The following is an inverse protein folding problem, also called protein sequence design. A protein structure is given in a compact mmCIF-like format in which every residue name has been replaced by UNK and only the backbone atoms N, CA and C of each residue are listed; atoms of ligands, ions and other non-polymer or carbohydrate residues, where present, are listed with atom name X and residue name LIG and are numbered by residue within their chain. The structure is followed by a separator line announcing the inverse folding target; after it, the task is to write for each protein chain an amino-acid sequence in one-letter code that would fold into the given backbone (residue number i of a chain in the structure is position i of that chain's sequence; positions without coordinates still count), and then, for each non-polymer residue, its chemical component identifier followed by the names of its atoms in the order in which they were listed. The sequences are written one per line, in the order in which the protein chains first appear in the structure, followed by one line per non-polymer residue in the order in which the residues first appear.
data_IF_120953066118
#
_entry.id   IF_120953066118
#
_cell.length_a   1.000
_cell.length_b   1.000
_cell.length_c   1.000
_cell.angle_alpha   90.00
_cell.angle_beta   90.00
_cell.angle_gamma   90.00
#
_symmetry.space_group_name_H-M   'P 1'
#
loop_
_entity.id
_entity.type
_entity.pdbx_description
1 polymer ?
#
# COMPACT_ATOMS: atom_id res chain seq x y z
N UNK A 1 -1.32 -26.30 -21.39
CA UNK A 1 -0.34 -27.80 -21.56
C UNK A 1 0.81 -26.77 -20.80
N UNK A 2 1.08 -25.64 -21.23
CA UNK A 2 2.60 -24.67 -20.96
C UNK A 2 2.35 -24.50 -19.48
N UNK A 3 1.42 -24.31 -18.06
CA UNK A 3 1.32 -24.66 -17.30
C UNK A 3 2.30 -25.75 -16.49
N UNK A 4 2.35 -27.09 -17.02
CA UNK A 4 3.02 -28.07 -16.50
C UNK A 4 5.06 -28.08 -16.74
N UNK A 5 4.91 -27.05 -17.36
CA UNK A 5 6.44 -27.00 -18.04
C UNK A 5 6.68 -25.88 -17.69
N UNK A 6 5.97 -24.48 -17.23
CA UNK A 6 6.69 -23.48 -16.86
C UNK A 6 7.36 -23.39 -15.53
N UNK A 7 8.46 -23.15 -15.44
CA UNK A 7 9.47 -22.90 -14.05
C UNK A 7 9.06 -20.92 -13.65
N UNK A 8 8.64 -21.18 -12.28
CA UNK A 8 8.69 -19.83 -11.56
C UNK A 8 10.40 -19.88 -10.84
N UNK A 9 10.65 -18.26 -11.20
CA UNK A 9 12.08 -18.13 -10.26
C UNK A 9 11.72 -17.41 -9.32
N UNK A 10 12.49 -17.81 -8.03
CA UNK A 10 12.09 -16.64 -6.51
C UNK A 10 13.39 -15.51 -6.26
N UNK A 11 13.47 -14.62 -6.10
CA UNK A 11 14.37 -13.53 -5.81
C UNK A 11 15.46 -13.82 -5.25
N UNK A 12 16.15 -15.29 -4.67
CA UNK A 12 16.84 -15.60 -5.05
C UNK A 12 17.54 -16.56 -6.09
N UNK A 13 16.61 -16.67 -7.13
CA UNK A 13 17.19 -17.57 -7.76
C UNK A 13 16.78 -19.07 -8.27
N UNK A 14 16.43 -19.51 -7.15
CA UNK A 14 15.70 -21.05 -7.03
C UNK A 14 14.30 -20.66 -7.88
N UNK A 15 14.33 -22.14 -8.96
CA UNK A 15 13.49 -22.67 -9.88
C UNK A 15 12.53 -23.25 -9.11
N UNK A 16 10.69 -23.44 -9.72
CA UNK A 16 9.65 -24.06 -9.07
C UNK A 16 9.29 -24.52 -10.05
N UNK A 17 8.53 -25.53 -9.85
CA UNK A 17 7.29 -26.14 -11.03
C UNK A 17 5.79 -25.09 -10.58
N UNK A 18 5.31 -25.23 -10.86
CA UNK A 18 3.61 -24.61 -10.11
C UNK A 18 3.35 -25.21 -9.04
N UNK A 19 2.99 -26.21 -8.84
CA UNK A 19 2.80 -26.74 -7.57
C UNK A 19 3.73 -27.25 -6.44
N UNK A 20 5.00 -27.02 -6.86
CA UNK A 20 6.06 -27.42 -5.90
C UNK A 20 5.91 -25.76 -5.16
N UNK A 21 5.84 -24.40 -6.25
CA UNK A 21 5.70 -22.98 -5.69
C UNK A 21 4.52 -23.07 -4.52
N UNK A 22 3.25 -23.36 -5.20
CA UNK A 22 1.87 -23.79 -4.14
C UNK A 22 2.10 -24.12 -2.83
N UNK A 23 2.83 -24.94 -2.48
CA UNK A 23 3.21 -25.92 -1.62
C UNK A 23 4.01 -25.05 -0.96
N UNK A 24 4.85 -24.27 -1.32
CA UNK A 24 5.64 -23.11 -0.31
C UNK A 24 5.44 -22.88 0.40
N UNK A 25 4.62 -21.77 -0.60
CA UNK A 25 3.56 -20.58 -0.37
C UNK A 25 2.24 -20.38 0.89
N UNK A 26 1.94 -21.78 0.45
CA UNK A 26 0.62 -22.07 1.48
C UNK A 26 0.85 -21.80 2.35
N UNK A 27 1.54 -21.69 3.36
CA UNK A 27 1.06 -21.80 5.06
C UNK A 27 1.38 -20.47 5.07
N UNK A 28 2.56 -19.85 4.44
CA UNK A 28 2.75 -18.09 5.12
C UNK A 28 1.56 -17.12 4.08
N UNK A 29 1.45 -17.72 3.01
CA UNK A 29 0.64 -16.93 1.64
C UNK A 29 -0.72 -16.88 2.06
N UNK A 30 -1.17 -17.28 2.64
CA UNK A 30 -2.68 -17.56 2.88
C UNK A 30 -3.47 -16.71 3.30
N UNK A 31 -4.25 -15.61 2.80
CA UNK A 31 -4.69 -14.64 3.29
C UNK A 31 -6.32 -15.01 4.40
N UNK A 32 -6.84 -14.53 4.87
CA UNK A 32 -7.93 -14.58 5.94
C UNK A 32 -9.05 -15.09 5.24
N UNK A 33 -9.42 -14.83 4.03
CA UNK A 33 -10.44 -15.01 2.99
C UNK A 33 -10.18 -16.98 2.47
N UNK A 34 -9.16 -17.04 2.46
CA UNK A 34 -8.45 -18.13 1.94
C UNK A 34 -7.80 -18.50 0.61
N UNK A 35 -7.53 -16.77 -0.06
CA UNK A 35 -6.70 -16.91 -0.79
C UNK A 35 -5.01 -16.77 -0.75
N UNK A 36 -5.04 -17.82 -1.92
CA UNK A 36 -3.13 -17.95 -1.76
C UNK A 36 -2.60 -16.38 -2.33
N UNK A 37 -1.41 -15.60 -1.80
CA UNK A 37 -1.36 -14.66 -2.24
C UNK A 37 0.39 -14.87 -2.93
N UNK A 38 0.61 -14.85 -4.35
CA UNK A 38 1.60 -14.98 -4.78
C UNK A 38 1.83 -13.60 -5.30
N UNK A 39 3.55 -13.33 -4.30
CA UNK A 39 4.11 -12.12 -4.40
C UNK A 39 5.12 -12.44 -5.41
N UNK A 40 5.06 -10.98 -5.73
CA UNK A 40 6.14 -10.92 -7.02
C UNK A 40 7.13 -9.42 -7.36
N UNK A 41 8.02 -9.41 -7.33
CA UNK A 41 8.80 -8.09 -7.91
C UNK A 41 8.97 -8.28 -9.30
N UNK A 42 9.33 -7.33 -10.24
CA UNK A 42 9.60 -7.67 -11.60
C UNK A 42 11.01 -6.22 -11.74
N UNK A 43 12.00 -6.16 -10.60
CA UNK A 43 12.99 -5.28 -10.48
C UNK A 43 13.38 -5.20 -8.98
N UNK A 44 14.55 -6.52 -9.13
CA UNK A 44 15.37 -6.60 -7.76
C UNK A 44 15.59 -4.91 -7.07
N UNK A 45 16.68 -4.34 -7.45
CA UNK A 45 17.37 -3.35 -7.35
C UNK A 45 16.43 -2.65 -6.50
N UNK A 46 15.19 -1.83 -7.67
CA UNK A 46 14.51 -0.44 -6.84
C UNK A 46 13.42 -1.39 -6.01
N UNK A 47 12.92 -2.60 -5.87
CA UNK A 47 12.07 -3.03 -5.26
C UNK A 47 12.78 -3.90 -3.83
N UNK A 48 14.54 -3.65 -3.45
CA UNK A 48 14.75 -4.43 -2.98
C UNK A 48 14.06 -4.46 -0.88
N UNK A 49 13.86 -3.04 -0.80
CA UNK A 49 13.60 -2.77 0.36
C UNK A 49 12.14 -3.29 0.89
N UNK A 50 11.65 -3.73 -0.08
CA UNK A 50 9.76 -4.36 0.30
C UNK A 50 10.22 -5.71 -0.26
N UNK A 51 11.64 -6.50 -1.28
CA UNK A 51 11.58 -7.98 -0.85
C UNK A 51 12.30 -8.29 0.11
N UNK A 52 13.16 -7.22 1.00
CA UNK A 52 13.78 -7.62 2.40
C UNK A 52 12.51 -7.74 3.14
N UNK A 53 11.75 -6.76 3.36
CA UNK A 53 10.14 -6.77 3.91
C UNK A 53 9.42 -8.32 4.58
N UNK A 54 9.42 -8.46 3.22
CA UNK A 54 8.54 -9.94 2.85
C UNK A 54 9.45 -10.99 3.18
N UNK A 55 10.42 -10.97 2.73
CA UNK A 55 11.39 -12.46 3.18
C UNK A 55 11.23 -12.13 4.92
N UNK A 56 11.68 -11.46 5.06
CA UNK A 56 12.03 -11.10 6.64
C UNK A 56 10.74 -11.51 7.72
N UNK A 57 9.65 -11.79 6.97
CA UNK A 57 8.14 -12.08 7.06
C UNK A 57 8.29 -13.74 7.28
N UNK A 58 8.73 -14.17 6.11
CA UNK A 58 8.93 -15.32 5.88
C UNK A 58 8.45 -15.80 4.80
N UNK A 59 7.88 -14.94 3.56
CA UNK A 59 7.17 -14.89 2.72
C UNK A 59 8.35 -15.15 1.12
N UNK A 60 8.00 -15.61 0.39
CA UNK A 60 8.65 -16.08 -0.79
C UNK A 60 7.95 -14.97 -2.23
N UNK A 61 8.94 -14.81 -2.57
CA UNK A 61 8.83 -13.64 -3.65
C UNK A 61 9.33 -14.18 -5.09
N UNK A 62 8.48 -13.90 -6.28
CA UNK A 62 8.88 -14.43 -7.03
C UNK A 62 9.70 -13.36 -7.90
N UNK A 63 10.74 -13.51 -8.77
CA UNK A 63 11.02 -12.64 -10.33
C UNK A 63 10.07 -12.84 -11.25
N UNK A 64 9.15 -11.60 -11.79
CA UNK A 64 8.41 -11.30 -12.74
C UNK A 64 9.27 -10.16 -13.90
N UNK A 65 10.34 -10.17 -14.27
CA UNK A 65 11.16 -9.24 -14.88
C UNK A 65 10.96 -9.21 -16.58
N UNK A 66 10.28 -10.29 -16.99
CA UNK A 66 9.98 -10.41 -18.42
C UNK A 66 8.57 -9.94 -18.99
N UNK A 67 8.67 -9.17 -20.20
CA UNK A 67 7.75 -8.71 -20.66
C UNK A 67 6.45 -9.00 -20.88
N UNK A 68 6.22 -10.43 -20.79
CA UNK A 68 5.07 -11.44 -21.00
C UNK A 68 4.48 -11.59 -19.50
N UNK A 69 5.32 -11.41 -18.67
CA UNK A 69 4.57 -11.88 -17.07
C UNK A 69 3.23 -11.38 -16.84
N UNK A 70 3.18 -9.90 -16.97
CA UNK A 70 2.14 -8.91 -16.46
C UNK A 70 1.04 -9.70 -17.08
N UNK A 71 0.67 -10.03 -19.01
CA UNK A 71 -0.35 -10.95 -19.16
C UNK A 71 -0.04 -12.42 -18.57
N UNK A 72 1.00 -13.04 -18.67
CA UNK A 72 0.96 -14.27 -17.72
C UNK A 72 0.40 -14.40 -16.36
N UNK A 73 0.28 -13.53 -15.61
CA UNK A 73 0.08 -12.84 -14.26
C UNK A 73 -1.87 -13.00 -14.71
N UNK A 74 -2.29 -11.73 -15.41
CA UNK A 74 -3.78 -11.93 -15.69
C UNK A 74 -4.49 -13.36 -16.56
N UNK A 75 -3.29 -14.40 -17.12
CA UNK A 75 -4.06 -15.34 -16.96
C UNK A 75 -4.24 -16.23 -16.22
N UNK A 76 -3.06 -16.45 -15.65
CA UNK A 76 -3.15 -17.41 -14.44
C UNK A 76 -4.14 -16.90 -13.26
N UNK A 77 -4.47 -15.77 -13.03
CA UNK A 77 -5.47 -15.41 -11.80
C UNK A 77 -6.99 -15.70 -12.52
N UNK A 78 -7.06 -15.81 -13.91
CA UNK A 78 -8.53 -16.49 -14.72
C UNK A 78 -8.56 -17.59 -14.19
N UNK A 79 -7.71 -18.26 -14.08
CA UNK A 79 -7.35 -19.66 -14.38
C UNK A 79 -7.28 -20.19 -12.80
N UNK A 80 -7.01 -20.20 -11.79
CA UNK A 80 -6.58 -20.58 -10.51
C UNK A 80 -7.33 -19.27 -9.58
N UNK A 81 -8.82 -20.51 -8.88
CA UNK A 81 -9.49 -20.65 -8.08
C UNK A 81 -8.67 -19.81 -6.83
N UNK A 82 -9.23 -18.87 -6.13
CA UNK A 82 -8.93 -18.15 -4.77
C UNK A 82 -7.52 -18.26 -4.81
N UNK A 83 -6.90 -17.34 -6.04
CA UNK A 83 -5.56 -17.18 -6.39
C UNK A 83 -5.36 -15.64 -6.70
N UNK A 84 -4.50 -14.86 -5.95
CA UNK A 84 -3.33 -13.41 -6.48
C UNK A 84 -2.40 -13.12 -6.78
N UNK A 85 -1.95 -12.94 -7.37
CA UNK A 85 -0.76 -11.81 -7.49
C UNK A 85 -0.52 -10.27 -7.01
N UNK A 86 0.18 -10.21 -6.64
CA UNK A 86 0.42 -9.18 -5.92
C UNK A 86 1.66 -8.42 -6.15
N UNK A 87 2.24 -7.33 -6.43
CA UNK A 87 3.74 -7.30 -6.30
C UNK A 87 4.12 -6.29 -4.86
N UNK A 88 5.32 -6.60 -4.65
CA UNK A 88 5.80 -6.65 -3.36
C UNK A 88 5.59 -5.10 -3.00
N UNK A 89 5.74 -3.91 -3.46
CA UNK A 89 5.15 -2.52 -3.76
C UNK A 89 3.90 -2.29 -3.90
N UNK A 90 3.08 -2.75 -3.86
CA UNK A 90 1.62 -2.43 -3.97
C UNK A 90 1.28 -1.70 -2.82
N UNK A 91 1.80 -2.40 -1.45
CA UNK A 91 1.27 -1.69 -0.16
C UNK A 91 2.50 -2.38 0.72
N UNK A 92 2.18 -1.83 1.71
CA UNK A 92 2.96 -2.13 3.06
C UNK A 92 2.92 -3.59 3.16
N UNK A 93 3.90 -4.30 3.61
CA UNK A 93 4.01 -5.57 4.02
C UNK A 93 3.04 -6.40 4.22
N UNK A 94 2.40 -5.42 5.82
CA UNK A 94 1.61 -6.29 6.47
C UNK A 94 -0.07 -6.08 5.74
N UNK A 95 -0.21 -5.73 4.59
CA UNK A 95 -1.52 -5.48 4.07
C UNK A 95 -1.45 -6.24 2.86
N UNK A 96 -0.13 -6.71 2.62
CA UNK A 96 0.08 -7.47 0.95
C UNK A 96 -0.19 -9.12 1.21
N UNK A 97 -0.42 -9.61 2.83
CA UNK A 97 -1.37 -10.57 3.01
C UNK A 97 -2.28 -10.50 4.24
N UNK A 98 -3.29 -10.34 4.34
CA UNK A 98 -4.05 -9.92 5.27
C UNK A 98 -4.62 -11.27 6.09
N UNK A 99 -3.93 -11.72 7.29
CA UNK A 99 -4.34 -12.89 7.91
C UNK A 99 -5.45 -12.23 8.85
N UNK A 100 -5.51 -11.13 9.08
CA UNK A 100 -6.42 -10.94 10.78
C UNK A 100 -6.94 -9.43 10.36
N UNK A 101 -7.92 -8.91 10.71
CA UNK A 101 -8.29 -8.00 10.80
C UNK A 101 -7.72 -6.62 11.54
N UNK A 102 -6.77 -6.24 11.56
CA UNK A 102 -6.00 -5.21 12.00
C UNK A 102 -6.86 -3.80 12.54
N UNK A 103 -6.48 -4.47 14.23
CA UNK A 103 -7.90 -2.94 15.03
C UNK A 103 -6.12 -2.25 15.04
N UNK A 104 -5.74 -1.64 14.41
CA UNK A 104 -5.00 -0.55 14.67
C UNK A 104 -5.48 0.90 15.61
N UNK A 105 -4.84 0.79 16.87
CA UNK A 105 -4.64 2.58 17.06
C UNK A 105 -4.68 3.57 15.53
N UNK A 106 -5.47 4.07 15.23
CA UNK A 106 -5.63 5.10 14.20
C UNK A 106 -5.36 5.93 14.54
N UNK A 107 -4.23 7.44 14.40
CA UNK A 107 -4.04 8.57 14.94
C UNK A 107 -5.52 9.49 15.05
N UNK A 108 -6.02 10.51 15.81
CA UNK A 108 -7.11 11.20 15.99
C UNK A 108 -7.05 11.99 14.65
N UNK A 109 -8.36 11.94 14.06
CA UNK A 109 -8.22 12.53 12.68
C UNK A 109 -7.85 13.91 12.42
N UNK A 110 -7.48 14.69 13.73
CA UNK A 110 -7.16 16.22 13.55
C UNK A 110 -5.44 16.43 13.46
N UNK A 111 -5.00 15.12 14.06
CA UNK A 111 -3.23 14.79 14.10
C UNK A 111 -3.08 14.43 12.71
N UNK A 112 -3.95 13.50 12.04
CA UNK A 112 -3.99 12.52 10.66
C UNK A 112 -3.98 14.31 9.66
N UNK A 113 -4.53 14.97 9.78
CA UNK A 113 -4.72 15.83 8.70
C UNK A 113 -3.65 16.86 9.06
N UNK A 114 -3.50 17.65 9.82
CA UNK A 114 -2.20 18.34 9.79
C UNK A 114 -1.19 17.59 9.62
N UNK A 115 -0.50 16.50 10.13
CA UNK A 115 0.90 15.77 9.07
C UNK A 115 0.33 15.30 8.10
N UNK A 116 -0.55 15.12 7.38
CA UNK A 116 -0.34 14.40 6.06
C UNK A 116 -0.63 15.87 5.40
N UNK A 117 -0.91 17.00 5.90
CA UNK A 117 -1.19 18.34 5.18
C UNK A 117 0.39 18.67 5.42
N UNK A 118 1.37 18.63 6.24
CA UNK A 118 2.85 19.17 6.16
C UNK A 118 3.47 18.57 5.47
N UNK A 119 3.36 17.34 5.07
CA UNK A 119 4.08 16.60 4.45
C UNK A 119 3.35 16.76 3.20
N UNK A 120 2.42 17.06 2.63
CA UNK A 120 2.02 17.22 1.12
C UNK A 120 2.76 18.50 0.63
N UNK A 121 2.15 19.06 1.34
CA UNK A 121 3.19 20.78 1.48
C UNK A 121 4.72 21.04 0.87
N UNK A 122 5.15 19.74 1.42
CA UNK A 122 6.64 19.31 1.11
C UNK A 122 6.76 18.69 -0.64
N UNK A 123 6.00 18.45 -0.36
CA UNK A 123 6.58 17.09 -1.97
C UNK A 123 6.41 17.98 -3.32
N UNK A 124 7.46 17.82 -3.80
CA UNK A 124 7.37 18.34 -5.46
C UNK A 124 6.70 18.04 -6.08
N UNK A 125 6.27 19.05 -6.74
CA UNK A 125 5.23 18.93 -7.99
C UNK A 125 5.72 18.37 -8.96
N UNK A 126 5.30 17.15 -9.30
CA UNK A 126 6.25 16.32 -10.87
C UNK A 126 5.24 16.24 -11.78
N UNK A 127 5.40 16.62 -12.87
CA UNK A 127 4.45 15.82 -13.94
C UNK A 127 3.84 14.57 -14.35
N UNK A 128 2.53 14.23 -14.34
CA UNK A 128 2.10 12.68 -13.97
C UNK A 128 2.30 12.29 -13.31
N UNK A 129 2.96 12.79 -11.99
CA UNK A 129 2.97 11.93 -10.66
C UNK A 129 1.57 12.45 -9.59
N UNK A 130 1.07 12.01 -9.16
CA UNK A 130 0.42 12.06 -7.61
C UNK A 130 0.59 11.68 -6.64
N UNK A 131 0.66 12.10 -5.41
CA UNK A 131 1.12 11.21 -4.17
C UNK A 131 -0.25 11.70 -3.35
N UNK A 132 -0.83 10.58 -2.64
CA UNK A 132 -1.50 9.81 -1.55
C UNK A 132 -1.11 9.98 -0.78
N UNK A 133 -1.12 11.39 0.37
CA UNK A 133 -0.11 10.92 1.75
C UNK A 133 -1.49 10.60 2.56
N UNK A 134 -1.07 9.62 3.37
CA UNK A 134 -1.71 8.74 4.61
C UNK A 134 -0.80 8.48 6.11
N UNK A 135 -1.45 8.17 6.67
CA UNK A 135 -1.18 7.64 8.01
C UNK A 135 -1.72 6.36 8.25
N UNK A 136 -0.48 5.21 8.80
CA UNK A 136 -1.10 4.02 9.13
C UNK A 136 -0.23 3.92 10.04
N UNK A 137 -0.42 3.04 11.37
CA UNK A 137 0.44 2.17 12.53
C UNK A 137 1.17 1.16 11.71
N UNK A 138 2.63 1.46 11.83
CA UNK A 138 3.60 -0.05 11.72
C UNK A 138 3.89 -0.54 12.01
N UNK A 139 4.36 -0.18 13.37
CA UNK A 139 5.27 -0.84 14.37
C UNK A 139 6.23 0.58 14.21
N UNK A 140 6.93 0.82 15.44
CA UNK A 140 8.03 1.20 15.70
C UNK A 140 9.44 1.28 15.08
N UNK A 141 9.64 -0.05 14.87
CA UNK A 141 10.86 -0.68 14.31
C UNK A 141 10.72 -1.14 12.52
N UNK A 142 9.20 -0.14 12.09
CA UNK A 142 9.24 -0.16 10.20
C UNK A 142 9.68 1.31 9.80
N UNK A 143 10.12 1.08 8.88
CA UNK A 143 10.58 2.36 7.87
C UNK A 143 9.21 3.96 8.62
N UNK A 144 10.02 5.09 8.79
CA UNK A 144 9.31 5.85 9.37
C UNK A 144 8.36 6.52 7.70
N UNK A 145 8.65 6.34 6.95
CA UNK A 145 7.77 6.60 5.34
C UNK A 145 8.43 5.41 4.06
N UNK A 146 6.91 5.20 4.14
CA UNK A 146 7.13 4.32 2.81
C UNK A 146 6.70 4.98 1.22
N UNK A 147 6.58 4.66 0.05
CA UNK A 147 6.19 5.00 -1.05
C UNK A 147 5.66 3.02 -1.62
N UNK A 148 4.12 3.08 -1.69
CA UNK A 148 3.68 2.28 -2.67
C UNK A 148 2.77 2.38 -3.34
N UNK A 149 2.63 1.86 -4.51
CA UNK A 149 1.34 2.01 -6.01
C UNK A 149 0.62 0.93 -6.02
N UNK A 150 -0.27 1.48 -6.48
CA UNK A 150 -1.80 0.60 -6.59
C UNK A 150 -1.62 -0.18 -7.19
N UNK A 151 -1.89 -1.39 -6.92
CA UNK A 151 -1.84 -2.80 -8.09
C UNK A 151 -2.70 -2.25 -9.01
N UNK A 152 -3.84 -2.10 -8.89
CA UNK A 152 -5.19 -1.80 -9.87
C UNK A 152 -4.49 -0.60 -10.64
N UNK A 153 -4.53 0.19 -10.43
CA UNK A 153 -4.03 1.18 -11.30
C UNK A 153 -2.67 1.23 -12.11
N UNK A 154 -1.76 0.62 -11.72
CA UNK A 154 -0.87 0.40 -12.18
C UNK A 154 -0.53 -0.81 -13.36
N UNK A 155 -1.48 -1.74 -13.30
CA UNK A 155 -1.78 -3.33 -14.04
C UNK A 155 -2.76 -2.13 -15.29
N UNK A 156 -3.70 -1.51 -15.09
CA UNK A 156 -4.74 -0.71 -15.30
C UNK A 156 -3.78 0.04 -16.94
N UNK A 157 -3.03 0.56 -15.98
CA UNK A 157 -1.51 1.39 -17.15
C UNK A 157 -0.61 0.41 -17.62
N UNK A 158 -0.35 -0.34 -17.27
CA UNK A 158 0.51 -1.53 -17.96
C UNK A 158 -0.51 -1.81 -19.37
N UNK A 159 -1.88 -2.47 -19.15
CA UNK A 159 -2.56 -2.86 -19.99
C UNK A 159 -2.89 -2.12 -21.03
N UNK A 160 -2.94 -0.86 -20.79
CA UNK A 160 -2.79 0.07 -21.77
C UNK A 160 -1.89 0.59 -23.05
N UNK A 161 -0.58 0.43 -22.16
CA UNK A 161 0.12 0.25 -23.30
C UNK A 161 0.40 -0.71 -24.40
N UNK A 162 -0.28 -2.10 -23.79
CA UNK A 162 -0.53 -3.36 -24.75
C UNK A 162 -1.52 -3.18 -25.10
N UNK A 163 -2.65 -2.55 -25.24
CA UNK A 163 -4.26 -2.84 -26.01
C UNK A 163 -4.64 -1.28 -26.42
N UNK A 164 -4.33 -0.95 -27.58
CA UNK A 164 -4.88 0.23 -28.36
C UNK A 164 -5.97 0.39 -27.88
N UNK A 165 -6.95 -0.21 -27.21
CA UNK A 165 -8.81 0.61 -27.15
C UNK A 165 -8.42 1.28 -25.57
N UNK A 166 -7.71 1.13 -24.45
CA UNK A 166 -7.29 1.58 -23.60
C UNK A 166 -5.84 2.95 -23.19
N UNK A 167 -5.87 3.54 -24.45
CA UNK A 167 -4.57 4.68 -24.28
C UNK A 167 -5.43 5.58 -23.08
N UNK A 168 -6.74 5.88 -22.83
CA UNK A 168 -6.92 6.81 -22.37
C UNK A 168 -6.35 6.49 -20.59
N UNK A 169 -6.22 5.17 -20.71
CA UNK A 169 -5.43 4.79 -19.26
C UNK A 169 -3.90 5.13 -19.07
N UNK A 170 -3.08 4.76 -20.17
CA UNK A 170 -1.56 5.91 -20.46
C UNK A 170 -1.25 6.79 -20.24
N UNK A 171 -2.34 8.02 -20.45
CA UNK A 171 -2.45 8.86 -20.40
C UNK A 171 -2.39 9.52 -18.62
N UNK A 172 -2.81 8.60 -18.22
CA UNK A 172 -3.33 9.01 -16.46
C UNK A 172 -2.34 9.21 -15.60
N UNK A 173 -2.07 10.41 -14.50
CA UNK A 173 -1.12 10.21 -13.80
C UNK A 173 -0.72 8.84 -13.23
N UNK A 174 0.66 8.65 -12.47
CA UNK A 174 0.85 7.59 -11.65
C UNK A 174 0.69 8.22 -10.36
N UNK A 175 -0.28 7.35 -9.31
CA UNK A 175 -0.61 7.24 -8.38
C UNK A 175 0.23 6.59 -7.35
N UNK A 176 0.82 7.21 -6.39
CA UNK A 176 1.54 6.74 -5.30
C UNK A 176 0.89 7.02 -4.35
N UNK A 177 1.14 6.47 -3.16
CA UNK A 177 0.60 6.38 -1.92
C UNK A 177 1.76 6.77 -0.87
N UNK A 178 2.15 7.81 -0.57
CA UNK A 178 2.91 8.05 0.48
C UNK A 178 2.57 7.68 2.33
N UNK A 179 2.81 6.73 2.96
CA UNK A 179 2.19 6.45 3.65
C UNK A 179 3.45 6.80 4.79
N UNK A 180 2.80 7.81 6.17
CA UNK A 180 3.50 7.73 7.27
C UNK A 180 3.43 7.37 8.33
N UNK A 181 4.34 6.25 8.95
CA UNK A 181 4.36 5.38 9.77
C UNK A 181 4.22 5.85 11.47
N UNK A 182 2.78 5.90 11.80
CA UNK A 182 2.45 7.01 13.62
C UNK A 182 2.91 6.42 14.44
N UNK A 183 3.56 5.13 14.32
CA UNK A 183 4.79 4.56 15.22
C UNK A 183 5.91 5.01 15.33
N UNK A 184 6.58 5.35 14.25
CA UNK A 184 8.02 5.54 14.16
C UNK A 184 8.35 6.92 14.51
N UNK A 185 8.89 6.83 15.50
CA UNK A 185 9.57 8.18 16.69
C UNK A 185 9.86 9.38 15.59
N UNK A 186 10.44 9.49 14.90
CA UNK A 186 10.61 10.41 13.62
C UNK A 186 9.12 11.10 13.10
N UNK A 187 7.92 10.32 13.19
CA UNK A 187 6.98 10.64 12.75
C UNK A 187 6.07 11.21 14.19
N UNK A 188 6.27 10.71 15.47
CA UNK A 188 6.00 11.32 16.72
C UNK A 188 6.46 12.57 16.56
N UNK A 189 8.10 12.69 16.89
CA UNK A 189 8.50 14.31 16.90
C UNK A 189 8.35 15.07 16.00
N UNK A 190 7.79 15.09 14.87
CA UNK A 190 7.22 16.01 13.69
C UNK A 190 5.56 16.19 13.93
N UNK A 191 5.24 15.46 14.95
CA UNK A 191 3.54 15.49 15.20
C UNK A 191 3.67 16.34 16.51
N UNK A 192 4.53 16.11 17.23
CA UNK A 192 4.85 17.24 18.33
C UNK A 192 5.68 18.71 18.55
N UNK A 193 6.62 18.84 17.37
CA UNK A 193 6.42 19.82 16.72
C UNK A 193 6.06 20.89 16.28
N UNK A 194 4.71 19.97 15.13
CA UNK A 194 3.98 20.47 14.57
C UNK A 194 2.65 21.28 15.54
N UNK A 195 2.48 20.37 17.16
CA UNK A 195 1.44 20.62 17.77
C UNK A 195 2.29 21.96 18.47
N UNK A 196 2.84 22.07 18.67
CA UNK A 196 3.96 22.76 20.06
C UNK A 196 3.92 24.37 18.55
N UNK A 197 4.42 24.20 17.23
CA UNK A 197 4.45 25.45 16.72
C UNK A 197 2.87 26.08 16.41
N UNK A 198 1.89 24.97 16.45
CA UNK A 198 0.70 25.71 15.97
C UNK A 198 -0.55 25.71 17.30
N UNK A 199 -0.05 25.57 18.35
CA UNK A 199 -1.00 25.73 19.30
C UNK A 199 -1.79 26.85 19.87
N UNK A 200 -0.89 28.11 19.66
CA UNK A 200 -1.44 28.92 19.78
C UNK A 200 -2.14 29.85 18.56
N UNK A 201 -2.33 28.96 17.52
CA UNK A 201 -3.06 29.74 16.95
C UNK A 201 -4.37 28.68 16.24
N UNK A 202 -3.68 27.48 16.82
CA UNK A 202 -5.22 26.94 16.36
C UNK A 202 -5.99 26.46 17.88
N UNK A 203 -5.82 26.66 19.05
CA UNK A 203 -6.39 26.37 20.14
C UNK A 203 -7.58 27.47 20.26
N UNK A 204 -7.40 28.15 19.78
CA UNK A 204 -8.88 29.53 20.20
C UNK A 204 -9.52 29.16 19.05
N UNK A 205 -9.22 28.74 17.25
CA UNK A 205 -10.32 27.67 16.62
C UNK A 205 -10.69 26.46 16.97
N UNK A 206 -9.90 25.27 17.47
CA UNK A 206 -10.98 24.17 18.02
C UNK A 206 -11.78 24.93 19.09
N UNK A 207 -11.68 25.66 19.89
CA UNK A 207 -12.51 26.35 21.12
C UNK A 207 -13.95 26.84 20.70
N UNK A 208 -13.84 27.16 19.53
CA UNK A 208 -14.57 28.28 18.85
C UNK A 208 -16.06 26.83 18.30
N UNK A 209 -14.73 26.27 17.60
CA UNK A 209 -15.55 24.58 16.68
C UNK A 209 -16.25 23.93 17.34
N UNK A 210 -15.95 23.75 18.47
CA UNK A 210 -16.42 23.05 19.96
C UNK A 210 -17.77 23.60 20.55
N UNK A 211 -17.59 24.88 20.35
CA UNK A 211 -18.66 25.69 20.63
C UNK A 211 -20.04 25.47 19.51
N UNK A 212 -19.60 25.41 19.15
CA UNK A 212 -20.35 25.80 17.41
C UNK A 212 -20.93 24.00 17.50
N UNK A 213 -20.08 23.11 17.46
CA UNK A 213 -21.04 21.70 17.37
C UNK A 213 -21.43 21.21 18.93
N UNK A 214 -21.34 22.23 19.89
CA UNK A 214 -22.48 22.06 21.03
C UNK A 214 -24.09 22.67 20.96
N UNK A 215 -23.77 24.08 20.31
CA UNK A 215 -24.84 24.81 20.25
C UNK A 215 -25.52 23.99 19.19
N UNK A 216 -25.00 23.40 18.13
CA UNK A 216 -25.87 22.61 16.43
C UNK A 216 -26.21 21.38 17.08
N UNK A 217 -25.89 20.56 18.43
CA UNK A 217 -26.42 19.37 19.21
C UNK A 217 -27.25 20.10 19.72
N UNK A 218 -27.82 20.87 20.52
CA UNK A 218 -28.32 21.51 21.01
C UNK A 218 -29.56 21.83 20.44
N UNK A 219 -29.56 22.42 19.02
CA UNK A 219 -30.57 22.85 18.36
C UNK A 219 -31.33 21.50 18.16
N UNK A 220 -30.30 20.45 17.57
CA UNK A 220 -31.03 19.37 16.75
C UNK A 220 -32.02 18.19 17.85
N UNK A 221 -31.53 18.96 19.65
CA UNK A 221 -32.47 17.85 20.00
C UNK A 221 -33.60 18.84 20.42
N UNK A 222 -33.72 20.30 20.02
CA UNK A 222 -34.68 20.80 20.47
C UNK A 222 -35.60 20.32 19.56
N UNK A 223 -35.27 20.08 18.16
CA UNK A 223 -35.99 19.73 17.17
C UNK A 223 -36.87 18.61 16.78
N UNK A 224 -36.51 17.53 18.10
CA UNK A 224 -37.17 16.51 18.42
C UNK A 224 -38.13 16.81 19.27
#
# INVERSE_FOLDING_TARGET
KAQKFALFTDTNDKHYTFEEYQTLIKDNQTDKDGNLIYLYANNKDEQYSYIEAATNKGYNVLLMDGQLDVAMVSMLEQKLEKSRFTRVDSDVVDNLIVKEDKKGETLEASKQDAITTAFKSQLPKMDKVEFNVMTQALGENSAPVMITQSEYMRRMKEMANIQAGMSFYGEMPDMFNLILNSDHKLIKQVLNEEENACQAEVAPILSEMDNVNKQRNELKDKQK
#
